data_IF_153277227000
#
_entry.id   IF_153277227000
#
_cell.length_a   1.000
_cell.length_b   1.000
_cell.length_c   1.000
_cell.angle_alpha   90.00
_cell.angle_beta   90.00
_cell.angle_gamma   90.00
#
_symmetry.space_group_name_H-M   'P 1'
#
loop_
_entity.id
_entity.type
_entity.pdbx_description
1 polymer ?
#
# COMPACT_ATOMS: atom_id res chain seq x y z
N UNK A 1 -45.70 -35.67 -60.04
CA UNK A 1 -45.63 -35.49 -58.51
C UNK A 1 -44.56 -36.12 -58.04
N UNK A 2 -43.30 -35.50 -57.57
CA UNK A 2 -42.80 -35.92 -56.76
C UNK A 2 -42.21 -34.66 -55.43
N UNK A 3 -42.46 -35.06 -54.56
CA UNK A 3 -42.28 -34.47 -53.43
C UNK A 3 -40.63 -34.09 -52.73
N UNK A 4 -40.16 -33.40 -53.15
CA UNK A 4 -38.76 -33.35 -52.37
C UNK A 4 -39.01 -32.65 -51.34
N UNK A 5 -38.45 -33.54 -50.20
CA UNK A 5 -38.32 -33.22 -48.57
C UNK A 5 -37.10 -32.00 -48.04
N UNK A 6 -37.34 -30.79 -47.70
CA UNK A 6 -36.35 -30.28 -47.03
C UNK A 6 -36.57 -30.44 -45.66
N UNK A 7 -35.18 -30.92 -45.76
CA UNK A 7 -35.54 -30.87 -44.23
C UNK A 7 -33.46 -31.06 -44.13
N UNK A 8 -33.15 -30.30 -43.38
CA UNK A 8 -31.72 -30.79 -42.78
C UNK A 8 -30.82 -29.85 -43.21
N UNK A 9 -31.04 -28.37 -43.06
CA UNK A 9 -29.77 -27.07 -43.54
C UNK A 9 -30.07 -26.08 -42.03
N UNK A 10 -30.53 -26.75 -41.08
CA UNK A 10 -30.73 -25.89 -39.72
C UNK A 10 -30.04 -26.52 -38.50
N UNK A 11 -29.45 -27.83 -38.61
CA UNK A 11 -29.13 -28.26 -37.48
C UNK A 11 -27.12 -27.74 -37.27
N UNK A 12 -26.32 -26.88 -38.71
CA UNK A 12 -25.47 -27.01 -38.32
C UNK A 12 -24.52 -25.80 -38.37
N UNK A 13 -25.68 -24.92 -37.21
CA UNK A 13 -25.02 -23.82 -37.37
C UNK A 13 -24.87 -23.37 -35.99
N UNK A 14 -25.69 -23.64 -35.07
CA UNK A 14 -25.32 -23.72 -33.62
C UNK A 14 -24.35 -24.50 -32.94
N UNK A 15 -23.42 -25.16 -33.61
CA UNK A 15 -22.59 -25.83 -32.11
C UNK A 15 -20.75 -25.03 -32.29
N UNK A 16 -20.90 -23.54 -33.14
CA UNK A 16 -19.28 -23.20 -33.05
C UNK A 16 -19.58 -21.82 -32.24
N UNK A 17 -20.43 -21.61 -31.74
CA UNK A 17 -20.86 -20.47 -30.76
C UNK A 17 -20.61 -21.20 -29.02
N UNK A 18 -19.21 -21.19 -28.84
CA UNK A 18 -19.24 -21.49 -27.24
C UNK A 18 -17.75 -22.05 -27.07
N UNK A 19 -16.91 -21.23 -26.76
CA UNK A 19 -15.92 -21.08 -25.57
C UNK A 19 -15.15 -20.04 -26.46
N UNK A 20 -15.24 -18.78 -26.79
CA UNK A 20 -13.75 -18.19 -26.25
C UNK A 20 -14.51 -16.98 -25.07
N UNK A 21 -14.10 -17.89 -23.63
CA UNK A 21 -14.15 -16.94 -22.37
C UNK A 21 -13.04 -16.17 -22.88
N UNK A 22 -12.58 -15.10 -22.99
CA UNK A 22 -11.85 -14.17 -23.13
C UNK A 22 -11.50 -14.08 -21.48
N UNK A 23 -10.50 -14.61 -20.89
CA UNK A 23 -9.61 -14.15 -19.66
C UNK A 23 -9.21 -13.16 -19.43
N UNK A 24 -9.44 -12.05 -19.67
CA UNK A 24 -9.13 -10.62 -19.77
C UNK A 24 -9.18 -10.84 -17.64
N UNK A 25 -7.54 -11.35 -17.20
CA UNK A 25 -7.12 -10.89 -16.38
C UNK A 25 -7.09 -9.26 -16.00
N UNK A 26 -8.09 -8.89 -15.19
CA UNK A 26 -7.47 -7.84 -14.54
C UNK A 26 -6.38 -7.74 -13.74
N UNK A 27 -5.98 -7.06 -13.92
CA UNK A 27 -4.24 -7.20 -12.96
C UNK A 27 -5.16 -5.58 -12.35
N UNK A 28 -5.71 -5.93 -11.11
CA UNK A 28 -6.39 -4.68 -10.35
C UNK A 28 -5.14 -4.51 -9.49
N UNK A 29 -4.12 -3.68 -9.94
CA UNK A 29 -3.01 -2.71 -9.51
C UNK A 29 -3.62 -2.22 -8.39
N UNK A 30 -3.91 -2.80 -7.00
CA UNK A 30 -4.45 -2.03 -5.88
C UNK A 30 -3.04 -1.29 -5.33
N UNK A 31 -3.27 0.21 -5.64
CA UNK A 31 -2.70 0.83 -5.04
C UNK A 31 -3.19 1.68 -3.26
N UNK A 32 -2.22 1.23 -2.39
CA UNK A 32 -2.69 1.69 -1.05
C UNK A 32 -2.31 2.74 -0.80
N UNK A 33 -3.14 3.83 -0.72
CA UNK A 33 -2.96 5.13 -0.53
C UNK A 33 -3.39 5.71 0.74
N UNK A 34 -3.09 6.65 1.43
CA UNK A 34 -3.57 7.42 2.22
C UNK A 34 -5.13 7.82 1.46
N UNK A 35 -5.64 7.61 1.27
CA UNK A 35 -7.07 8.50 0.80
C UNK A 35 -7.70 7.20 -0.36
N UNK A 36 -7.18 6.08 -0.53
CA UNK A 36 -8.01 5.00 -1.47
C UNK A 36 -8.96 4.33 -0.68
N UNK A 37 -10.25 4.08 -1.46
CA UNK A 37 -11.19 3.21 -0.34
C UNK A 37 -10.77 2.03 -0.09
N UNK A 38 -11.76 2.13 1.41
CA UNK A 38 -10.69 0.61 2.25
C UNK A 38 -11.40 -0.89 1.78
N UNK A 39 -12.24 -0.46 1.09
CA UNK A 39 -12.45 -1.87 -0.37
C UNK A 39 -11.68 -2.05 -1.20
N UNK A 40 -11.01 -1.22 -1.74
CA UNK A 40 -9.87 -1.53 -2.57
C UNK A 40 -8.64 -2.26 -2.03
N UNK A 41 -8.31 -1.56 -0.55
CA UNK A 41 -7.09 -1.93 0.29
C UNK A 41 -7.12 -3.01 0.99
N UNK A 42 -8.70 -3.72 1.27
CA UNK A 42 -9.18 -4.83 1.78
C UNK A 42 -8.83 -6.00 0.82
N UNK A 43 -9.29 -5.58 -0.33
CA UNK A 43 -9.29 -6.58 -1.20
C UNK A 43 -7.64 -6.84 -1.64
N UNK A 44 -6.80 -5.85 -1.91
CA UNK A 44 -5.52 -6.00 -2.12
C UNK A 44 -4.69 -7.21 -0.67
N UNK A 45 -4.98 -6.29 0.64
CA UNK A 45 -4.58 -7.46 1.53
C UNK A 45 -5.08 -9.10 1.42
N UNK A 46 -6.08 -9.27 1.39
CA UNK A 46 -6.82 -10.52 0.87
C UNK A 46 -6.16 -11.21 -0.06
N UNK A 47 -5.70 -10.88 -1.09
CA UNK A 47 -4.95 -11.79 -2.23
C UNK A 47 -3.66 -12.11 -1.80
N UNK A 48 -2.86 -11.17 -0.87
CA UNK A 48 -1.49 -11.03 -0.47
C UNK A 48 -1.03 -12.27 0.53
N UNK A 49 -2.30 -12.25 1.57
CA UNK A 49 -1.98 -12.81 2.87
C UNK A 49 -1.94 -14.15 2.61
N UNK A 50 -2.15 -14.84 1.51
CA UNK A 50 -2.25 -16.38 1.40
C UNK A 50 -0.65 -17.08 0.59
N UNK A 51 0.25 -15.43 0.32
CA UNK A 51 1.80 -15.71 -0.43
C UNK A 51 2.63 -15.16 0.17
N UNK A 52 2.50 -14.78 1.74
CA UNK A 52 3.51 -14.02 3.02
C UNK A 52 4.25 -15.24 3.52
N UNK A 53 5.62 -15.41 3.39
CA UNK A 53 5.80 -16.09 4.14
C UNK A 53 6.98 -15.04 4.86
N UNK A 54 6.62 -15.17 6.22
CA UNK A 54 7.56 -14.06 7.24
C UNK A 54 8.96 -13.90 7.22
N UNK A 55 9.29 -12.63 6.53
CA UNK A 55 10.78 -12.81 6.59
C UNK A 55 10.95 -12.48 7.41
N UNK A 56 11.84 -13.28 8.14
CA UNK A 56 12.62 -12.30 9.87
C UNK A 56 13.78 -11.03 9.36
N UNK A 57 13.11 -10.12 10.11
CA UNK A 57 14.07 -9.31 10.26
C UNK A 57 15.89 -9.70 10.56
N UNK A 58 16.85 -9.51 9.69
CA UNK A 58 17.84 -9.71 9.60
C UNK A 58 18.55 -8.56 10.79
N UNK A 59 19.02 -9.56 11.92
CA UNK A 59 19.28 -8.31 13.40
C UNK A 59 20.62 -8.30 12.80
N UNK A 60 21.11 -6.92 12.31
CA UNK A 60 22.01 -5.58 12.42
C UNK A 60 22.52 -5.66 13.39
N UNK A 61 23.86 -6.61 13.86
CA UNK A 61 24.23 -5.81 14.94
C UNK A 61 23.98 -4.86 15.37
N UNK A 62 23.78 -4.45 16.75
CA UNK A 62 23.79 -3.40 17.70
C UNK A 62 24.74 -2.04 17.80
N UNK A 63 26.26 -2.46 17.20
CA UNK A 63 27.01 -1.41 17.29
C UNK A 63 27.50 -0.83 16.15
N UNK A 64 26.80 0.70 16.30
CA UNK A 64 27.08 2.03 15.63
C UNK A 64 26.27 3.28 15.10
N UNK A 65 25.25 2.64 15.89
CA UNK A 65 23.58 3.99 15.48
C UNK A 65 24.11 5.18 16.45
N UNK A 66 25.16 5.59 17.14
CA UNK A 66 24.91 6.91 17.54
C UNK A 66 25.26 7.62 16.60
N UNK A 67 24.66 8.75 16.11
CA UNK A 67 24.58 9.70 14.79
C UNK A 67 23.58 9.86 14.34
N UNK A 68 23.01 8.68 13.61
CA UNK A 68 22.21 8.54 12.54
C UNK A 68 20.54 9.22 12.40
N UNK A 69 20.91 10.00 12.11
CA UNK A 69 19.57 10.86 12.35
C UNK A 69 18.14 10.84 11.21
N UNK A 70 17.04 10.47 11.20
CA UNK A 70 15.58 10.06 11.11
C UNK A 70 15.52 11.44 9.97
N UNK A 71 16.09 12.67 10.35
CA UNK A 71 15.42 14.37 10.31
C UNK A 71 16.01 14.09 8.90
N UNK A 72 14.90 15.03 8.07
CA UNK A 72 15.41 14.99 6.76
C UNK A 72 13.82 14.70 5.78
N UNK A 73 13.98 14.94 4.70
CA UNK A 73 13.23 14.70 3.57
C UNK A 73 13.55 12.79 2.79
N UNK A 74 12.47 12.15 2.71
CA UNK A 74 12.92 10.68 2.49
C UNK A 74 11.92 10.63 0.95
N UNK A 75 12.23 9.55 -0.28
CA UNK A 75 11.26 9.04 -1.09
C UNK A 75 11.33 7.98 -0.46
N UNK A 76 9.94 7.14 -0.21
CA UNK A 76 9.40 5.80 0.46
C UNK A 76 8.87 5.39 -0.59
N UNK A 77 9.00 3.88 -0.36
CA UNK A 77 7.89 3.24 -0.56
C UNK A 77 7.85 1.72 0.34
N UNK A 78 5.96 1.67 -0.14
CA UNK A 78 5.23 0.55 1.05
C UNK A 78 5.22 -0.72 -0.12
N UNK A 79 5.68 -1.97 0.99
CA UNK A 79 5.30 -3.20 -0.32
C UNK A 79 4.80 -4.03 1.07
N UNK A 80 4.01 -5.12 0.07
CA UNK A 80 3.70 -6.07 0.74
C UNK A 80 3.81 -6.90 0.09
N UNK A 81 4.60 -8.22 0.59
CA UNK A 81 5.30 -9.58 -0.32
C UNK A 81 6.61 -7.94 -0.69
N UNK A 82 6.52 -8.83 -2.65
CA UNK A 82 7.33 -7.99 -3.46
C UNK A 82 6.19 -7.19 -4.21
N UNK A 83 5.00 -6.99 -3.32
CA UNK A 83 4.41 -5.49 -4.56
C UNK A 83 4.52 -3.84 -3.64
N UNK A 84 5.36 -3.35 -4.50
CA UNK A 84 4.97 -1.71 -4.24
C UNK A 84 3.62 -1.67 -3.88
N UNK A 85 2.93 -1.29 -2.85
CA UNK A 85 1.78 -0.72 -2.48
C UNK A 85 1.49 0.86 -2.75
N UNK A 86 2.68 1.35 -2.54
CA UNK A 86 2.07 2.82 -2.69
C UNK A 86 3.97 3.70 -2.42
N UNK A 87 4.03 4.82 -3.58
CA UNK A 87 5.57 5.70 -2.99
C UNK A 87 5.14 6.61 -2.45
N UNK A 88 5.77 7.07 -1.49
CA UNK A 88 5.45 8.67 -1.31
C UNK A 88 6.75 9.73 -0.93
N UNK A 89 6.67 10.73 -0.51
CA UNK A 89 7.62 11.93 0.28
C UNK A 89 7.70 11.25 1.53
N UNK A 90 7.80 11.58 2.04
CA UNK A 90 8.09 11.81 3.49
C UNK A 90 9.00 12.84 4.35
N UNK A 91 8.85 13.67 5.02
CA UNK A 91 9.66 14.58 5.43
C UNK A 91 9.13 14.70 7.71
N UNK A 92 10.40 14.24 7.92
CA UNK A 92 11.30 13.72 9.52
C UNK A 92 11.41 15.35 9.93
N UNK A 93 10.65 16.19 11.05
CA UNK A 93 11.03 17.00 11.46
C UNK A 93 11.86 17.11 12.78
N UNK A 94 12.73 17.95 12.99
CA UNK A 94 13.44 17.82 14.09
C UNK A 94 13.24 17.87 15.66
N UNK A 95 11.60 18.18 15.35
CA UNK A 95 10.79 18.40 16.64
C UNK A 95 9.89 17.31 16.84
N UNK A 96 9.74 15.85 16.20
CA UNK A 96 8.92 14.61 17.06
C UNK A 96 7.59 14.48 15.40
N UNK A 97 7.39 15.80 14.48
CA UNK A 97 6.60 15.43 13.79
C UNK A 97 6.85 15.20 12.31
N UNK A 98 6.17 14.89 11.44
CA UNK A 98 6.15 14.07 10.20
C UNK A 98 5.16 14.52 9.29
N UNK A 99 5.54 15.08 7.98
CA UNK A 99 4.51 15.13 7.09
C UNK A 99 4.86 14.28 5.65
N UNK A 100 4.18 13.91 5.82
CA UNK A 100 3.92 12.18 4.61
C UNK A 100 2.82 12.88 3.45
N UNK A 101 3.83 12.97 1.43
CA UNK A 101 2.66 13.28 0.51
C UNK A 101 3.16 12.38 -0.30
N UNK A 102 1.73 10.91 -0.42
CA UNK A 102 2.09 10.07 -1.01
C UNK A 102 1.52 10.20 -3.00
N UNK A 103 2.01 9.30 -3.79
CA UNK A 103 1.66 9.31 -5.01
C UNK A 103 0.09 9.20 -5.11
N UNK A 104 -1.19 9.76 -4.12
CA UNK A 104 -2.27 9.58 -4.47
C UNK A 104 -3.20 10.43 -5.09
N UNK A 105 -4.77 10.11 -5.88
CA UNK A 105 -5.18 11.44 -6.27
C UNK A 105 -4.86 12.31 -4.98
N UNK A 106 -5.12 13.75 -5.27
CA UNK A 106 -5.24 14.96 -4.18
C UNK A 106 -6.89 14.98 -3.62
N UNK A 107 -7.32 14.16 -4.20
CA UNK A 107 -8.90 14.69 -4.40
C UNK A 107 -9.25 13.21 -2.66
N UNK A 108 -8.45 12.22 -2.83
CA UNK A 108 -8.77 11.37 -2.18
C UNK A 108 -8.29 11.54 -0.54
N UNK A 109 -7.12 12.69 -0.56
CA UNK A 109 -6.24 12.97 0.47
C UNK A 109 -4.83 12.62 0.74
N UNK A 110 -4.62 13.79 0.28
CA UNK A 110 -2.68 13.31 -0.27
C UNK A 110 -1.88 14.02 0.70
N UNK A 111 -2.22 14.24 2.02
CA UNK A 111 -1.42 14.99 3.02
C UNK A 111 -1.68 14.47 4.45
N UNK A 112 -0.85 13.71 4.92
CA UNK A 112 -0.93 13.07 6.25
C UNK A 112 0.27 13.75 7.14
N UNK A 113 -0.61 13.54 8.29
CA UNK A 113 0.56 14.47 9.63
C UNK A 113 0.76 13.03 10.93
N UNK A 114 2.18 13.33 11.38
CA UNK A 114 2.41 12.42 12.11
C UNK A 114 3.50 12.88 13.35
N UNK A 115 3.51 12.02 14.13
CA UNK A 115 4.38 12.53 15.39
C UNK A 115 5.15 11.22 15.25
N UNK A 116 6.58 11.79 15.47
CA UNK A 116 7.69 10.23 15.52
C UNK A 116 9.01 10.51 16.91
N UNK A 117 9.72 9.34 17.34
CA UNK A 117 10.16 9.38 18.40
C UNK A 117 11.35 8.71 17.86
N UNK A 118 12.54 8.36 18.43
CA UNK A 118 13.90 8.10 19.00
C UNK A 118 13.53 7.39 20.20
N UNK A 119 13.73 5.38 19.59
CA UNK A 119 13.50 4.28 20.81
C UNK A 119 14.85 3.88 20.78
N UNK A 120 15.29 3.16 22.19
CA UNK A 120 16.26 2.57 22.17
C UNK A 120 16.45 1.33 21.17
N UNK A 121 17.69 1.09 20.95
CA UNK A 121 18.33 0.33 20.00
C UNK A 121 18.52 0.99 18.28
N UNK A 122 18.53 2.06 18.06
CA UNK A 122 18.56 3.10 17.17
C UNK A 122 16.99 3.06 16.40
N UNK A 123 16.02 2.35 16.45
CA UNK A 123 14.96 2.05 16.22
C UNK A 123 14.24 3.71 15.79
N UNK A 124 13.46 4.26 14.86
CA UNK A 124 12.61 5.63 15.02
C UNK A 124 11.41 4.85 14.96
N UNK A 125 10.34 5.09 15.63
CA UNK A 125 8.67 4.86 15.67
C UNK A 125 8.19 6.59 15.33
N UNK A 126 7.02 6.03 14.59
CA UNK A 126 6.07 7.01 13.72
C UNK A 126 4.89 6.43 14.03
N UNK A 127 4.30 7.57 14.50
CA UNK A 127 2.34 7.15 14.21
C UNK A 127 1.82 8.50 13.44
N UNK A 128 1.25 8.07 12.30
CA UNK A 128 0.57 9.19 11.54
C UNK A 128 -1.39 9.05 11.63
N UNK A 129 -1.77 9.76 11.47
CA UNK A 129 -3.60 9.97 11.25
C UNK A 129 -4.03 10.20 9.51
N UNK A 130 -4.60 9.81 9.03
CA UNK A 130 -5.41 10.24 7.91
C UNK A 130 -6.76 10.30 7.84
N UNK A 131 -7.17 11.19 7.32
CA UNK A 131 -8.74 11.02 6.56
C UNK A 131 -8.62 10.78 5.23
N UNK A 132 -9.62 9.72 5.17
CA UNK A 132 -10.08 9.05 3.85
C UNK A 132 -11.29 9.08 3.28
N UNK A 133 -11.04 10.08 1.79
CA UNK A 133 -12.07 10.41 1.14
C UNK A 133 -12.11 9.00 -0.20
N UNK A 134 -13.39 9.41 -0.66
CA UNK A 134 -13.33 8.75 -1.90
C UNK A 134 -13.23 10.10 -3.47
N UNK A 135 -12.58 9.81 -4.50
CA UNK A 135 -12.98 10.74 -5.23
C UNK A 135 -14.09 11.54 -5.71
N UNK A 136 -15.04 11.22 -5.08
CA UNK A 136 -16.32 12.58 -5.25
C UNK A 136 -16.32 13.20 -3.49
N UNK A 137 -15.31 13.10 -3.02
CA UNK A 137 -15.69 13.97 -1.33
C UNK A 137 -16.28 13.21 -0.32
N UNK A 138 -16.95 12.01 -0.85
CA UNK A 138 -17.69 11.18 0.24
C UNK A 138 -16.28 10.48 2.05
N UNK A 139 -16.65 11.09 2.72
CA UNK A 139 -15.69 10.57 3.59
C UNK A 139 -15.81 8.92 4.11
N UNK A 140 -14.86 8.09 3.91
CA UNK A 140 -14.69 7.15 4.24
C UNK A 140 -13.87 6.42 5.73
N UNK A 141 -13.82 6.99 6.83
CA UNK A 141 -13.27 7.12 7.89
C UNK A 141 -11.72 7.36 8.03
N UNK A 142 -11.18 6.54 8.59
CA UNK A 142 -10.07 7.06 9.21
C UNK A 142 -9.00 6.07 9.24
N UNK A 143 -7.53 6.67 8.46
CA UNK A 143 -6.47 5.39 8.72
C UNK A 143 -5.01 5.66 9.74
N UNK A 144 -5.04 4.61 10.54
CA UNK A 144 -3.86 4.61 11.59
C UNK A 144 -2.48 4.44 10.62
N UNK A 145 -1.56 4.92 10.14
CA UNK A 145 -0.27 4.17 10.00
C UNK A 145 0.70 4.45 10.91
N UNK A 146 1.19 3.27 11.68
CA UNK A 146 2.60 2.62 12.64
C UNK A 146 3.29 2.45 11.52
N UNK A 147 4.95 3.28 12.05
CA UNK A 147 5.54 2.51 11.34
C UNK A 147 7.06 2.67 12.23
N UNK A 148 7.62 1.19 12.30
CA UNK A 148 9.49 0.98 12.68
C UNK A 148 9.99 0.71 12.50
N UNK A 149 11.54 1.50 12.04
CA UNK A 149 12.60 1.77 10.67
C UNK A 149 13.71 2.38 11.60
N UNK A 150 14.51 1.55 11.08
CA UNK A 150 16.11 2.04 10.98
C UNK A 150 16.94 2.31 10.19
N UNK A 151 17.67 3.36 10.25
CA UNK A 151 18.72 4.17 9.15
C UNK A 151 19.66 3.33 9.22
N UNK A 152 19.94 3.16 7.55
CA UNK A 152 21.08 2.59 7.11
C UNK A 152 22.50 2.88 7.74
N UNK A 153 23.43 2.44 7.44
CA UNK A 153 24.94 2.82 7.78
C UNK A 153 25.11 4.07 7.23
N UNK A 154 24.65 4.26 6.12
CA UNK A 154 25.28 5.43 5.51
C UNK A 154 24.48 6.86 5.89
N UNK A 155 23.45 6.35 6.34
CA UNK A 155 22.58 7.54 6.65
C UNK A 155 21.54 8.18 5.62
N UNK A 156 21.74 7.41 4.17
CA UNK A 156 21.20 7.87 3.18
C UNK A 156 19.85 6.92 2.99
N UNK A 157 19.68 5.62 3.43
CA UNK A 157 18.55 4.56 3.43
C UNK A 157 17.94 4.42 5.01
N UNK A 158 16.84 4.20 4.76
CA UNK A 158 16.42 3.39 5.93
C UNK A 158 15.08 2.19 5.77
N UNK A 159 15.15 0.97 6.62
CA UNK A 159 13.75 0.39 6.02
C UNK A 159 13.53 -0.35 7.65
N UNK A 160 12.23 -0.55 7.24
CA UNK A 160 11.48 -1.61 8.01
C UNK A 160 10.06 -2.07 8.23
N UNK A 161 9.03 -1.72 9.55
CA UNK A 161 7.77 -2.76 8.79
C UNK A 161 7.06 -1.50 8.74
N UNK A 162 5.69 -1.44 8.70
CA UNK A 162 4.23 -0.72 9.25
C UNK A 162 3.20 -1.47 9.42
N UNK A 163 2.23 -0.77 9.81
CA UNK A 163 0.36 -1.00 10.02
C UNK A 163 -0.11 -0.39 9.51
N UNK A 164 -1.18 -0.75 8.78
CA UNK A 164 -2.30 0.43 8.51
C UNK A 164 -3.53 -0.26 9.13
N UNK A 165 -3.92 0.57 10.20
CA UNK A 165 -4.88 0.23 10.37
C UNK A 165 -6.54 1.16 9.98
N UNK A 166 -7.19 0.60 9.79
CA UNK A 166 -8.31 1.27 8.50
C UNK A 166 -9.73 1.44 9.73
N UNK A 167 -10.23 2.23 9.55
CA UNK A 167 -11.46 2.55 10.68
C UNK A 167 -12.28 3.21 9.85
N UNK A 168 -13.76 2.82 9.93
CA UNK A 168 -14.83 3.42 9.29
C UNK A 168 -15.38 5.23 9.74
N UNK A 169 -16.83 6.09 9.33
CA UNK A 169 -16.83 6.71 9.56
C UNK A 169 -17.78 7.24 11.14
N UNK A 170 -17.67 6.18 11.65
CA UNK A 170 -18.18 5.66 12.86
C UNK A 170 -17.16 5.39 13.84
N UNK A 171 -15.60 5.02 13.38
CA UNK A 171 -14.48 4.93 14.16
C UNK A 171 -14.52 3.73 14.48
N UNK A 172 -14.80 2.79 13.86
CA UNK A 172 -15.26 1.41 14.47
C UNK A 172 -13.91 0.26 13.35
N UNK A 173 -12.79 -0.29 14.42
CA UNK A 173 -12.14 -1.24 13.23
C UNK A 173 -12.89 -1.59 12.42
N UNK A 174 -12.08 -1.50 11.23
CA UNK A 174 -12.74 -2.61 9.72
C UNK A 174 -11.68 -3.58 9.66
N UNK A 175 -10.19 -3.12 9.49
CA UNK A 175 -8.89 -4.04 8.92
C UNK A 175 -7.84 -3.85 9.64
N UNK A 176 -6.63 -4.27 9.31
CA UNK A 176 -5.41 -4.49 9.29
C UNK A 176 -4.52 -4.82 8.12
N UNK A 177 -3.41 -3.54 7.59
CA UNK A 177 -2.97 -4.24 6.62
C UNK A 177 -1.05 -3.87 7.06
N UNK A 178 -0.35 -4.96 6.95
CA UNK A 178 1.04 -4.97 7.62
C UNK A 178 1.69 -5.05 6.32
N UNK A 179 3.19 -4.53 6.60
CA UNK A 179 4.50 -4.76 5.19
C UNK A 179 5.50 -4.19 5.28
N UNK A 180 6.61 -3.69 4.87
CA UNK A 180 7.63 -3.39 5.04
C UNK A 180 8.05 -2.07 4.20
N UNK A 181 8.42 -0.94 5.32
CA UNK A 181 8.64 0.41 4.36
C UNK A 181 10.53 0.04 4.21
N UNK A 182 10.81 0.80 3.12
CA UNK A 182 12.26 1.62 2.48
C UNK A 182 11.98 2.56 2.04
N UNK A 183 13.04 3.25 2.21
CA UNK A 183 13.26 4.67 1.64
C UNK A 183 14.91 5.35 1.60
N UNK A 184 14.80 5.86 0.99
CA UNK A 184 16.36 6.60 0.52
C UNK A 184 15.81 8.15 1.10
N UNK A 185 17.25 8.95 1.24
CA UNK A 185 16.98 10.26 1.63
C UNK A 185 17.27 11.41 0.47
N UNK A 186 16.32 11.99 0.07
CA UNK A 186 16.99 13.19 -0.95
C UNK A 186 17.30 14.45 -0.16
N UNK A 187 18.79 14.53 -1.02
CA UNK A 187 19.66 15.45 -0.61
C UNK A 187 19.98 16.49 -2.03
N UNK A 188 20.41 18.49 -1.78
CA UNK A 188 20.58 18.95 -2.66
C UNK A 188 22.15 18.40 -3.06
N UNK A 189 22.37 18.59 -4.29
CA UNK A 189 23.79 17.90 -4.63
C UNK A 189 24.92 19.60 -4.64
#
# INVERSE_FOLDING_TARGET
MKTIRTQNLFTLVVRFAGCMVLAIGLSASALASCGDSLSAMAAAAASVRSQARPIQPNSASAGDNVGKSMVGLWQIQFTIGDQTIQEAYQLWNAGGTEVHNPNVDPRSGNVCLGVWKHTSHGAFRLAHRVWSYDTNGNFLGTIHLSETVNVGQGGNTHSGSFTLDFYDPSGNFVNEVTGNVTGERISVD
#
